data_IF_597615193802
#
_entry.id   IF_597615193802
#
_cell.length_a   1.000
_cell.length_b   1.000
_cell.length_c   1.000
_cell.angle_alpha   90.00
_cell.angle_beta   90.00
_cell.angle_gamma   90.00
#
_symmetry.space_group_name_H-M   'P 1'
#
loop_
_entity.id
_entity.type
_entity.pdbx_description
1 polymer ?
#
# COMPACT_ATOMS: atom_id res chain seq x y z
N UNK A 1 -3.23 -23.22 -37.62
CA UNK A 1 -3.31 -21.92 -38.80
C UNK A 1 -4.30 -21.05 -37.33
N UNK A 2 -4.01 -20.13 -37.09
CA UNK A 2 -4.70 -19.45 -36.03
C UNK A 2 -5.67 -18.06 -36.60
N UNK A 3 -6.55 -18.26 -36.71
CA UNK A 3 -7.64 -17.12 -37.14
C UNK A 3 -7.93 -16.11 -36.04
N UNK A 4 -6.96 -14.86 -36.15
CA UNK A 4 -7.38 -13.78 -35.38
C UNK A 4 -8.63 -12.88 -35.59
N UNK A 5 -9.75 -12.74 -34.93
CA UNK A 5 -10.75 -12.12 -35.09
C UNK A 5 -10.84 -10.96 -34.18
N UNK A 6 -10.50 -9.83 -35.22
CA UNK A 6 -10.68 -8.71 -34.46
C UNK A 6 -11.60 -8.22 -34.37
N UNK A 7 -12.61 -8.48 -33.15
CA UNK A 7 -14.12 -7.26 -32.83
C UNK A 7 -12.99 -5.92 -32.28
N UNK A 8 -13.81 -4.93 -32.32
CA UNK A 8 -13.77 -4.20 -31.56
C UNK A 8 -13.89 -4.17 -30.06
N UNK A 9 -13.07 -4.33 -29.17
CA UNK A 9 -12.86 -4.66 -27.77
C UNK A 9 -12.89 -3.07 -27.20
N UNK A 10 -13.51 -2.74 -26.56
CA UNK A 10 -13.54 -1.28 -26.11
C UNK A 10 -11.82 -1.35 -24.87
N UNK A 11 -11.29 -0.20 -25.19
CA UNK A 11 -9.83 -0.88 -24.25
C UNK A 11 -9.82 -1.43 -22.91
N UNK A 12 -10.99 -1.30 -22.04
CA UNK A 12 -11.80 -1.88 -20.53
C UNK A 12 -11.70 -3.16 -20.37
N UNK A 13 -11.50 -4.14 -21.39
CA UNK A 13 -11.40 -5.16 -20.58
C UNK A 13 -10.37 -6.14 -21.26
N UNK A 14 -9.11 -5.64 -21.11
CA UNK A 14 -8.01 -6.95 -22.00
C UNK A 14 -7.86 -8.05 -21.08
N UNK A 15 -8.30 -9.09 -20.65
CA UNK A 15 -7.98 -10.28 -19.77
C UNK A 15 -7.20 -11.28 -20.79
N UNK A 16 -5.68 -12.08 -19.65
CA UNK A 16 -5.50 -13.76 -20.59
C UNK A 16 -5.90 -13.83 -19.19
N UNK A 17 -6.73 -15.28 -19.55
CA UNK A 17 -6.95 -16.39 -18.37
C UNK A 17 -6.52 -17.53 -18.92
N UNK A 18 -5.69 -18.61 -18.21
CA UNK A 18 -4.54 -19.72 -18.50
C UNK A 18 -5.19 -20.64 -17.20
N UNK A 19 -5.58 -22.19 -17.26
CA UNK A 19 -6.19 -22.92 -16.42
C UNK A 19 -5.29 -24.02 -16.41
N UNK A 20 -4.35 -24.26 -15.27
CA UNK A 20 -3.61 -25.32 -15.31
C UNK A 20 -3.80 -26.57 -14.09
N UNK A 21 -3.61 -28.11 -15.06
CA UNK A 21 -4.00 -29.00 -14.21
C UNK A 21 -2.70 -29.42 -12.78
N UNK A 22 -2.89 -29.93 -11.79
CA UNK A 22 -2.13 -30.90 -11.55
C UNK A 22 -0.26 -31.07 -11.17
N UNK A 23 -0.51 -32.03 -12.87
CA UNK A 23 0.61 -31.72 -13.48
C UNK A 23 1.64 -31.02 -14.18
N UNK A 24 0.76 -29.38 -13.89
CA UNK A 24 1.40 -29.13 -15.30
C UNK A 24 2.04 -27.36 -14.49
N UNK A 25 2.57 -27.73 -12.93
CA UNK A 25 3.38 -26.62 -12.36
C UNK A 25 4.51 -25.99 -12.83
N UNK A 26 5.42 -26.78 -13.45
CA UNK A 26 6.51 -26.03 -14.20
C UNK A 26 5.99 -25.45 -15.70
N UNK A 27 5.18 -25.45 -16.30
CA UNK A 27 4.23 -24.89 -17.50
C UNK A 27 3.88 -23.52 -16.82
N UNK A 28 3.06 -23.64 -15.32
CA UNK A 28 2.55 -22.76 -14.78
C UNK A 28 3.32 -21.44 -14.31
N UNK A 29 4.09 -22.29 -13.74
CA UNK A 29 5.42 -21.10 -13.19
C UNK A 29 6.42 -20.57 -14.68
N UNK A 30 6.63 -21.38 -15.92
CA UNK A 30 6.79 -20.56 -17.10
C UNK A 30 5.96 -19.39 -17.29
N UNK A 31 4.97 -19.79 -17.35
CA UNK A 31 4.01 -18.74 -17.74
C UNK A 31 3.61 -17.34 -16.36
N UNK A 32 3.84 -17.64 -15.44
CA UNK A 32 3.92 -16.70 -14.20
C UNK A 32 5.19 -16.21 -14.79
N UNK A 33 6.33 -16.27 -14.83
CA UNK A 33 7.57 -15.55 -15.06
C UNK A 33 7.67 -15.24 -16.42
N UNK A 34 6.83 -15.01 -17.52
CA UNK A 34 6.93 -14.48 -19.23
C UNK A 34 5.79 -13.57 -18.58
N UNK A 35 5.17 -12.86 -17.28
CA UNK A 35 4.03 -12.14 -16.69
C UNK A 35 4.49 -11.32 -15.60
N UNK A 36 5.75 -11.89 -15.12
CA UNK A 36 6.61 -11.26 -14.46
C UNK A 36 6.16 -9.75 -13.56
N UNK A 37 6.14 -8.89 -14.54
CA UNK A 37 5.74 -6.94 -14.42
C UNK A 37 4.56 -6.74 -14.33
N UNK A 38 3.11 -8.19 -14.48
CA UNK A 38 1.79 -7.70 -13.82
C UNK A 38 1.04 -9.21 -12.63
N UNK A 39 0.05 -8.20 -12.25
CA UNK A 39 -0.66 -8.79 -11.48
C UNK A 39 -1.41 -9.85 -11.76
N UNK A 40 -0.73 -10.90 -11.07
CA UNK A 40 -1.77 -12.46 -11.31
C UNK A 40 -2.70 -12.73 -9.92
N UNK A 41 -3.92 -12.46 -10.62
CA UNK A 41 -4.99 -13.00 -9.99
C UNK A 41 -5.16 -14.17 -10.07
N UNK A 42 -5.47 -14.99 -8.87
CA UNK A 42 -5.76 -16.68 -9.27
C UNK A 42 -7.20 -17.11 -8.53
N UNK A 43 -7.67 -18.41 -9.31
CA UNK A 43 -8.79 -19.26 -9.00
C UNK A 43 -8.08 -20.34 -8.70
N UNK A 44 -8.32 -20.87 -7.47
CA UNK A 44 -7.77 -22.41 -7.22
C UNK A 44 -8.91 -23.05 -6.45
N UNK A 45 -8.98 -24.47 -7.41
CA UNK A 45 -9.94 -25.59 -6.86
C UNK A 45 -9.34 -26.71 -6.45
N UNK A 46 -9.42 -27.50 -5.40
CA UNK A 46 -9.23 -28.79 -5.07
C UNK A 46 -9.75 -29.35 -3.90
N UNK A 47 -9.36 -30.58 -3.34
CA UNK A 47 -9.82 -31.22 -2.68
C UNK A 47 -8.85 -30.80 -1.18
N UNK A 48 -9.79 -30.95 -0.29
CA UNK A 48 -8.61 -31.42 0.95
C UNK A 48 -8.46 -32.76 1.07
N UNK A 49 -7.71 -32.74 1.79
CA UNK A 49 -6.99 -34.77 2.27
C UNK A 49 -8.73 -35.46 2.62
N UNK A 50 -9.33 -34.15 3.80
CA UNK A 50 -10.48 -34.86 4.88
C UNK A 50 -12.06 -34.82 3.46
N UNK A 51 -11.37 -34.81 2.28
CA UNK A 51 -12.87 -35.11 1.04
C UNK A 51 -13.38 -33.78 0.85
N UNK A 52 -13.13 -32.79 1.74
CA UNK A 52 -14.14 -31.74 1.26
C UNK A 52 -13.99 -30.83 0.28
N UNK A 53 -14.48 -30.09 -0.70
CA UNK A 53 -13.65 -29.62 -1.68
C UNK A 53 -13.53 -27.93 -1.30
N UNK A 54 -12.48 -27.24 -1.86
CA UNK A 54 -12.11 -25.96 -1.43
C UNK A 54 -12.20 -25.56 -2.52
N UNK A 55 -12.52 -24.09 -2.83
CA UNK A 55 -12.49 -23.04 -3.89
C UNK A 55 -12.32 -21.62 -3.26
N UNK A 56 -10.89 -21.32 -3.96
CA UNK A 56 -10.71 -19.79 -3.02
C UNK A 56 -9.90 -19.13 -4.27
N UNK A 57 -9.56 -17.42 -4.30
CA UNK A 57 -9.54 -16.66 -4.90
C UNK A 57 -8.63 -15.84 -4.10
N UNK A 58 -7.54 -15.21 -4.88
CA UNK A 58 -7.02 -13.95 -4.24
C UNK A 58 -5.71 -14.04 -5.33
N UNK A 59 -4.64 -13.44 -4.73
CA UNK A 59 -3.35 -12.97 -5.87
C UNK A 59 -2.21 -13.59 -5.20
N UNK A 60 -1.18 -13.71 -6.21
CA UNK A 60 -0.29 -14.12 -6.34
C UNK A 60 1.10 -13.62 -5.30
N UNK A 61 1.57 -13.84 -4.46
CA UNK A 61 2.47 -13.03 -3.83
C UNK A 61 3.83 -13.45 -4.30
N UNK A 62 4.79 -12.32 -4.23
CA UNK A 62 6.10 -12.26 -4.49
C UNK A 62 7.31 -12.03 -3.86
N UNK A 63 8.40 -11.94 -4.23
CA UNK A 63 9.80 -11.77 -3.03
C UNK A 63 9.82 -10.16 -3.34
N UNK A 64 10.13 -9.69 -2.10
CA UNK A 64 11.18 -7.82 -1.96
C UNK A 64 11.65 -7.72 -2.99
N UNK A 65 12.57 -8.33 -3.91
CA UNK A 65 13.30 -8.32 -4.93
C UNK A 65 12.44 -8.34 -6.28
N UNK A 66 11.42 -8.57 -6.45
CA UNK A 66 10.20 -8.68 -7.41
C UNK A 66 10.39 -9.98 -8.28
N UNK A 67 11.65 -11.18 -7.79
CA UNK A 67 11.55 -12.01 -8.18
C UNK A 67 10.12 -13.20 -7.50
N UNK A 68 9.87 -13.85 -8.88
CA UNK A 68 8.68 -14.86 -8.19
C UNK A 68 9.64 -16.07 -7.53
N UNK A 69 8.62 -17.30 -6.72
CA UNK A 69 9.38 -18.15 -6.12
C UNK A 69 9.18 -19.85 -7.43
N UNK A 70 10.29 -20.19 -7.54
CA UNK A 70 10.12 -21.28 -8.42
C UNK A 70 9.90 -22.19 -8.11
N UNK A 71 9.96 -23.08 -6.82
CA UNK A 71 9.52 -23.90 -5.70
C UNK A 71 8.43 -24.28 -5.25
N UNK A 72 7.91 -23.10 -5.38
CA UNK A 72 6.26 -22.69 -4.60
C UNK A 72 5.58 -21.57 -4.84
N UNK A 73 4.29 -21.67 -4.81
CA UNK A 73 4.06 -20.48 -5.32
C UNK A 73 3.01 -19.96 -3.77
N UNK A 74 3.19 -18.91 -3.39
CA UNK A 74 2.14 -18.61 -2.50
C UNK A 74 1.15 -17.01 -2.58
N UNK A 75 0.45 -17.37 -2.12
CA UNK A 75 -0.87 -17.05 -2.47
C UNK A 75 -1.71 -16.32 -1.14
N UNK A 76 -1.88 -15.25 -1.07
CA UNK A 76 -2.50 -14.14 -0.52
C UNK A 76 -4.05 -14.92 -0.78
N UNK A 77 -5.25 -15.52 0.01
CA UNK A 77 -6.38 -15.70 -0.33
C UNK A 77 -6.99 -14.67 -0.10
N UNK A 78 -7.68 -13.90 -0.74
CA UNK A 78 -8.92 -12.93 -0.43
C UNK A 78 -10.55 -13.49 -0.05
N UNK A 79 -10.58 -14.46 -0.67
CA UNK A 79 -12.06 -14.95 -0.94
C UNK A 79 -12.20 -16.65 -0.60
N UNK A 80 -12.93 -17.17 -0.61
CA UNK A 80 -13.05 -18.42 -0.48
C UNK A 80 -13.86 -19.40 0.31
N UNK A 81 -14.43 -20.57 0.03
CA UNK A 81 -15.01 -21.41 0.12
C UNK A 81 -14.46 -22.72 1.07
N UNK A 82 -14.73 -23.12 2.62
CA UNK A 82 -14.20 -23.80 3.48
C UNK A 82 -15.32 -24.65 3.77
N UNK A 83 -15.64 -25.76 3.06
CA UNK A 83 -16.03 -26.88 3.61
C UNK A 83 -17.68 -26.67 4.17
N UNK A 84 -18.18 -27.07 4.77
CA UNK A 84 -19.83 -27.19 5.11
C UNK A 84 -20.53 -26.09 5.79
N UNK A 85 -19.40 -25.45 6.74
CA UNK A 85 -20.12 -23.90 7.33
C UNK A 85 -19.16 -22.67 6.59
N UNK A 86 -18.98 -22.46 5.70
CA UNK A 86 -18.68 -21.15 4.58
C UNK A 86 -17.62 -20.03 5.75
N UNK A 87 -16.63 -20.65 6.19
CA UNK A 87 -16.24 -19.80 7.02
C UNK A 87 -15.31 -19.18 6.15
N UNK A 88 -15.76 -17.55 5.81
CA UNK A 88 -14.78 -16.59 5.19
C UNK A 88 -13.47 -16.89 5.60
N UNK A 89 -12.30 -17.21 4.45
CA UNK A 89 -11.23 -17.51 4.34
C UNK A 89 -10.57 -16.10 4.75
N UNK A 90 -10.59 -15.33 5.85
CA UNK A 90 -10.07 -13.89 5.87
C UNK A 90 -8.36 -13.77 5.31
N UNK A 91 -7.99 -13.42 4.14
CA UNK A 91 -6.72 -12.90 3.84
C UNK A 91 -5.53 -13.66 4.38
N UNK A 92 -5.58 -15.19 4.28
CA UNK A 92 -4.53 -16.18 4.40
C UNK A 92 -3.64 -16.34 3.32
N UNK A 93 -2.19 -16.54 3.76
CA UNK A 93 -1.06 -16.84 2.81
C UNK A 93 -1.11 -18.62 3.27
N UNK A 94 -2.05 -19.12 1.61
CA UNK A 94 -1.27 -20.31 1.35
C UNK A 94 -0.10 -20.49 0.60
N UNK A 95 0.92 -22.28 0.79
CA UNK A 95 1.76 -22.55 0.06
C UNK A 95 1.80 -23.35 -0.69
N UNK A 96 1.98 -23.35 -2.12
CA UNK A 96 1.84 -24.89 -3.10
C UNK A 96 3.01 -25.14 -3.56
N UNK A 97 3.51 -26.40 -3.15
CA UNK A 97 4.88 -27.01 -3.64
C UNK A 97 5.03 -27.27 -4.78
N UNK A 98 5.90 -27.04 -5.67
CA UNK A 98 6.60 -27.90 -6.83
C UNK A 98 6.40 -29.34 -6.16
N UNK A 99 5.72 -30.44 -7.12
CA UNK A 99 6.21 -31.51 -7.03
C UNK A 99 7.62 -32.38 -6.38
N UNK A 100 8.11 -33.32 -6.07
CA UNK A 100 9.16 -34.00 -6.00
C UNK A 100 9.12 -35.49 -7.16
N UNK A 101 9.91 -35.33 -7.98
CA UNK A 101 10.14 -36.04 -9.00
C UNK A 101 9.61 -38.10 -8.41
N UNK A 102 10.49 -38.06 -7.19
CA UNK A 102 10.15 -39.66 -6.93
C UNK A 102 9.30 -40.01 -6.58
N UNK A 103 8.29 -38.98 -5.77
CA UNK A 103 6.67 -39.94 -5.49
C UNK A 103 6.13 -39.43 -6.49
N UNK A 104 6.31 -39.35 -7.82
CA UNK A 104 5.39 -39.26 -8.78
C UNK A 104 5.22 -40.06 -9.30
N UNK A 105 5.95 -41.53 -8.81
CA UNK A 105 5.32 -42.94 -9.59
C UNK A 105 4.30 -43.54 -8.63
N UNK A 106 3.84 -42.92 -7.06
CA UNK A 106 3.21 -43.28 -6.54
C UNK A 106 1.52 -42.87 -6.68
N UNK A 107 1.46 -41.50 -6.26
CA UNK A 107 0.70 -40.44 -6.07
C UNK A 107 1.01 -39.14 -6.40
N UNK A 108 0.11 -38.71 -7.77
CA UNK A 108 0.19 -37.87 -8.78
C UNK A 108 0.18 -35.94 -8.61
N UNK A 109 -0.38 -36.19 -6.90
CA UNK A 109 -0.84 -34.85 -6.27
C UNK A 109 -0.04 -33.55 -5.98
N UNK A 110 -0.62 -32.65 -6.26
CA UNK A 110 0.24 -31.26 -5.45
C UNK A 110 0.07 -31.06 -4.15
N UNK A 111 1.00 -30.99 -3.29
CA UNK A 111 0.33 -30.90 -1.94
C UNK A 111 0.91 -29.38 -1.17
N UNK A 112 -0.18 -28.66 -0.94
CA UNK A 112 -1.02 -27.48 -0.30
C UNK A 112 -0.07 -27.67 1.68
N UNK A 113 0.67 -27.22 1.97
CA UNK A 113 0.82 -26.80 3.38
C UNK A 113 -0.10 -26.05 3.73
N UNK A 114 -1.53 -26.09 4.09
CA UNK A 114 -2.11 -25.10 4.95
C UNK A 114 -0.66 -25.06 6.45
N UNK A 115 -0.36 -24.34 6.80
CA UNK A 115 0.96 -23.86 8.09
C UNK A 115 -0.41 -23.70 9.57
N UNK A 116 -0.13 -25.30 9.83
CA UNK A 116 -0.59 -25.22 11.59
C UNK A 116 0.21 -26.16 11.80
N UNK A 117 1.21 -26.05 12.95
CA UNK A 117 2.36 -26.91 13.20
C UNK A 117 1.85 -27.47 14.79
N UNK A 118 1.29 -28.76 15.15
CA UNK A 118 1.85 -30.06 14.60
C UNK A 118 1.16 -30.90 15.81
N UNK A 119 0.62 -32.47 16.06
CA UNK A 119 1.10 -33.39 15.18
C UNK A 119 -0.43 -34.44 15.23
N UNK A 120 -1.36 -33.73 14.95
CA UNK A 120 -2.61 -34.95 14.33
C UNK A 120 -3.21 -34.60 13.08
N UNK A 121 -2.85 -34.99 12.07
CA UNK A 121 -3.40 -35.23 10.58
C UNK A 121 -3.57 -33.89 9.65
N UNK A 122 -2.54 -33.77 8.34
CA UNK A 122 -2.20 -31.81 8.44
C UNK A 122 -4.06 -31.49 7.05
N UNK A 123 -4.09 -30.37 7.51
CA UNK A 123 -5.25 -30.01 6.93
C UNK A 123 -4.33 -29.43 5.74
N UNK A 124 -4.30 -30.22 4.61
CA UNK A 124 -3.95 -30.12 3.76
C UNK A 124 -4.28 -30.44 2.19
N UNK A 125 -4.28 -29.05 1.54
CA UNK A 125 -5.01 -28.90 0.11
C UNK A 125 -4.25 -29.54 -0.76
N UNK A 126 -4.94 -30.40 -2.05
CA UNK A 126 -4.59 -30.62 -3.22
C UNK A 126 -4.95 -30.40 -4.42
N UNK A 127 -4.46 -29.12 -5.14
CA UNK A 127 -5.57 -27.94 -5.83
C UNK A 127 -5.33 -28.89 -7.09
N UNK A 128 -6.50 -29.36 -7.91
CA UNK A 128 -7.01 -29.73 -9.00
C UNK A 128 -6.65 -28.89 -10.09
N UNK A 129 -6.91 -27.67 -10.02
CA UNK A 129 -6.99 -26.91 -10.66
C UNK A 129 -6.65 -25.49 -10.46
N UNK A 130 -5.48 -24.77 -11.27
CA UNK A 130 -5.28 -23.19 -11.11
C UNK A 130 -6.10 -22.53 -11.96
N UNK A 131 -6.44 -21.36 -12.12
CA UNK A 131 -6.61 -20.65 -13.11
C UNK A 131 -6.20 -19.13 -12.77
N UNK A 132 -5.05 -18.79 -13.36
CA UNK A 132 -4.37 -18.10 -13.48
C UNK A 132 -5.38 -16.49 -14.30
N UNK A 133 -5.01 -15.51 -14.02
CA UNK A 133 -5.85 -14.19 -14.89
C UNK A 133 -4.38 -13.28 -14.45
N UNK A 134 -4.43 -12.26 -15.62
CA UNK A 134 -3.67 -10.75 -16.12
C UNK A 134 -4.46 -10.53 -16.68
N UNK A 135 -4.63 -9.47 -15.79
CA UNK A 135 -5.59 -7.95 -16.59
C UNK A 135 -4.51 -6.95 -17.17
N UNK A 136 -3.39 -6.78 -17.14
CA UNK A 136 -2.40 -6.53 -17.40
C UNK A 136 -1.87 -4.80 -16.58
N UNK A 137 -2.36 -5.51 -15.67
CA UNK A 137 -2.37 -4.22 -14.55
C UNK A 137 -0.88 -4.24 -13.99
N UNK A 138 0.21 -2.86 -14.40
CA UNK A 138 1.40 -3.46 -14.03
C UNK A 138 1.72 -3.55 -12.07
N UNK A 139 2.79 -4.51 -11.97
CA UNK A 139 2.67 -4.76 -10.43
C UNK A 139 3.76 -3.37 -10.02
N UNK A 140 3.72 -2.40 -9.18
CA UNK A 140 4.40 -1.34 -9.02
C UNK A 140 5.14 -2.03 -7.97
N UNK A 141 4.95 -3.49 -7.22
CA UNK A 141 5.50 -3.39 -5.82
C UNK A 141 5.27 -2.78 -4.56
N UNK A 142 3.97 -2.38 -4.60
CA UNK A 142 3.41 -1.15 -3.69
C UNK A 142 3.46 -2.61 -2.37
N UNK A 143 3.23 -3.60 -2.45
CA UNK A 143 3.19 -4.83 -1.49
C UNK A 143 4.62 -5.37 -1.84
N UNK A 144 4.70 -5.72 -0.62
CA UNK A 144 6.24 -6.66 -0.52
C UNK A 144 6.30 -7.83 0.50
N UNK A 145 6.05 -9.46 0.06
CA UNK A 145 5.81 -10.31 1.34
C UNK A 145 7.38 -10.91 1.88
N UNK A 146 7.20 -11.03 3.38
CA UNK A 146 8.71 -12.01 3.15
C UNK A 146 8.47 -13.09 4.24
N UNK A 147 9.23 -14.12 4.30
CA UNK A 147 8.63 -15.57 5.11
C UNK A 147 9.66 -15.25 6.46
N UNK A 148 9.17 -15.12 7.59
CA UNK A 148 9.54 -14.68 8.64
C UNK A 148 11.17 -15.44 9.11
N UNK A 149 10.73 -16.68 8.74
CA UNK A 149 11.70 -17.86 9.07
C UNK A 149 13.04 -17.88 8.17
N UNK A 150 13.02 -17.18 7.08
CA UNK A 150 14.09 -17.09 6.22
C UNK A 150 14.21 -15.55 5.83
N UNK A 151 13.51 -14.46 5.86
CA UNK A 151 13.95 -13.49 5.39
C UNK A 151 13.40 -12.16 5.88
N UNK A 152 13.52 -12.36 7.72
CA UNK A 152 13.07 -11.73 8.56
C UNK A 152 13.83 -10.22 8.91
N UNK A 153 15.39 -10.58 9.07
CA UNK A 153 16.12 -9.70 8.75
C UNK A 153 16.13 -8.75 7.21
N UNK A 154 16.09 -9.12 6.61
CA UNK A 154 15.58 -8.50 5.04
C UNK A 154 14.25 -7.56 5.40
N UNK A 155 13.10 -8.09 5.75
CA UNK A 155 12.22 -7.07 6.45
C UNK A 155 12.29 -5.64 7.11
N UNK A 156 13.43 -6.10 8.05
CA UNK A 156 13.78 -5.16 9.55
C UNK A 156 14.34 -4.02 7.91
N UNK A 157 15.55 -4.43 7.64
CA UNK A 157 16.19 -4.04 6.71
C UNK A 157 15.29 -2.84 5.54
N UNK A 158 14.15 -3.40 4.78
CA UNK A 158 13.44 -3.14 4.21
C UNK A 158 12.95 -2.07 4.83
N UNK A 159 12.00 -2.70 5.98
CA UNK A 159 11.64 -1.47 6.94
C UNK A 159 11.69 -0.28 7.33
N UNK A 160 13.08 -0.45 7.74
CA UNK A 160 13.96 0.68 7.68
C UNK A 160 14.01 1.98 6.26
N UNK A 161 13.98 1.42 5.91
CA UNK A 161 14.60 2.44 4.38
C UNK A 161 13.47 2.40 3.99
N UNK A 162 11.56 2.70 4.23
CA UNK A 162 10.70 3.01 3.92
C UNK A 162 9.66 3.69 4.95
N UNK A 163 9.76 3.54 5.92
CA UNK A 163 9.13 3.83 7.32
C UNK A 163 9.21 5.42 7.52
N UNK A 164 10.94 5.71 7.11
CA UNK A 164 11.41 7.33 7.40
C UNK A 164 9.86 8.33 6.37
N UNK A 165 9.92 7.18 4.88
CA UNK A 165 8.91 8.28 4.16
C UNK A 165 7.91 7.95 3.68
N UNK A 166 7.63 7.09 4.32
CA UNK A 166 5.96 6.50 3.93
C UNK A 166 5.68 5.52 4.87
N UNK A 167 4.15 5.43 4.53
CA UNK A 167 3.17 5.57 5.50
C UNK A 167 3.21 3.78 5.53
N UNK A 168 4.11 2.98 5.84
CA UNK A 168 3.85 1.39 5.64
C UNK A 168 2.57 0.72 6.80
N UNK A 169 1.71 0.12 5.59
CA UNK A 169 0.77 -0.85 6.47
C UNK A 169 1.14 -2.46 6.75
N UNK A 170 0.90 -3.10 7.24
CA UNK A 170 1.31 -4.67 7.10
C UNK A 170 0.05 -5.35 7.15
N UNK A 171 0.17 -6.71 6.84
CA UNK A 171 -0.32 -7.92 7.27
C UNK A 171 0.39 -8.76 7.87
N UNK A 172 0.21 -9.72 9.07
CA UNK A 172 1.08 -10.30 9.64
C UNK A 172 0.16 -11.69 10.02
N UNK A 173 0.96 -13.21 9.85
CA UNK A 173 0.64 -14.36 9.76
C UNK A 173 1.09 -14.83 10.76
N UNK A 174 0.65 -15.54 12.01
CA UNK A 174 1.84 -15.73 13.05
C UNK A 174 0.80 -16.31 14.65
N UNK A 175 1.29 -16.35 15.81
CA UNK A 175 1.53 -16.63 16.45
C UNK A 175 1.63 -15.56 17.78
N UNK A 176 0.34 -15.24 18.01
CA UNK A 176 0.61 -14.37 19.17
C UNK A 176 1.02 -15.72 20.47
N UNK A 177 2.03 -15.63 21.57
CA UNK A 177 2.57 -16.00 22.55
C UNK A 177 2.65 -15.11 24.05
N UNK A 178 1.67 -15.33 24.61
CA UNK A 178 1.23 -14.61 25.88
C UNK A 178 1.81 -15.32 27.43
N UNK A 179 1.98 -15.07 28.57
CA UNK A 179 2.13 -16.28 29.14
C UNK A 179 0.89 -16.97 29.73
N UNK A 180 -0.35 -16.61 29.07
CA UNK A 180 -1.32 -17.19 29.33
C UNK A 180 -2.28 -17.98 28.73
N UNK A 181 -1.65 -17.77 26.92
CA UNK A 181 -2.05 -18.84 25.81
C UNK A 181 -1.02 -18.50 24.81
N UNK A 182 -1.45 -19.02 23.77
CA UNK A 182 -0.95 -19.24 22.55
C UNK A 182 -2.03 -19.18 21.16
N UNK A 183 -1.60 -18.31 20.45
CA UNK A 183 -3.14 -18.03 19.79
C UNK A 183 -2.89 -18.07 18.49
N UNK A 184 -3.14 -18.14 17.42
CA UNK A 184 -3.14 -18.20 15.90
C UNK A 184 -3.68 -16.41 15.79
N UNK A 185 -2.65 -15.98 14.92
CA UNK A 185 -3.42 -14.67 14.80
C UNK A 185 -2.99 -14.00 12.90
N UNK A 186 -4.25 -13.30 12.68
CA UNK A 186 -3.62 -12.89 11.18
C UNK A 186 -4.08 -11.18 11.93
N UNK A 187 -2.75 -10.37 11.72
CA UNK A 187 -2.76 -8.69 12.38
C UNK A 187 -2.23 -8.43 11.42
N UNK A 188 -3.36 -7.00 11.41
CA UNK A 188 -3.33 -5.69 10.03
C UNK A 188 -2.93 -4.92 11.30
N UNK A 189 -2.18 -3.97 10.54
CA UNK A 189 -2.04 -2.49 11.25
C UNK A 189 -1.38 -1.51 10.53
N UNK A 190 -0.51 -0.55 11.00
CA UNK A 190 0.32 0.31 10.82
C UNK A 190 1.68 0.04 11.42
N UNK A 191 2.87 0.02 11.02
CA UNK A 191 4.01 0.03 11.43
C UNK A 191 4.17 1.56 12.21
N UNK A 192 4.44 1.03 13.34
CA UNK A 192 4.60 2.47 13.76
C UNK A 192 6.42 3.43 14.30
N UNK A 193 7.19 1.80 14.61
CA UNK A 193 8.14 2.09 14.90
C UNK A 193 8.86 0.70 14.50
N UNK A 194 10.39 0.66 14.00
CA UNK A 194 11.45 -0.16 13.68
C UNK A 194 12.69 -0.11 14.09
N UNK A 195 13.41 -1.33 15.07
CA UNK A 195 14.29 -1.06 15.67
C UNK A 195 15.24 -2.26 14.81
N UNK A 196 16.72 -2.04 14.83
CA UNK A 196 17.04 -4.08 14.67
C UNK A 196 16.93 -5.58 14.62
N UNK A 197 15.53 -5.58 15.51
CA UNK A 197 15.25 -6.77 16.45
C UNK A 197 13.78 -6.79 15.86
N UNK A 198 13.39 -5.45 16.25
CA UNK A 198 11.53 -5.99 16.50
C UNK A 198 10.83 -4.94 15.62
N UNK A 199 9.75 -5.32 15.39
CA UNK A 199 8.93 -4.19 14.67
C UNK A 199 7.73 -4.23 15.69
N UNK A 200 7.45 -2.82 15.84
CA UNK A 200 6.54 -2.19 16.57
C UNK A 200 4.68 -1.70 15.67
N UNK A 201 4.08 -2.54 15.67
CA UNK A 201 2.66 -2.29 14.77
C UNK A 201 1.40 -1.64 15.97
N UNK A 202 1.19 -0.72 15.33
CA UNK A 202 -0.31 -0.19 15.86
C UNK A 202 -0.91 -0.77 14.87
N UNK A 203 -2.02 -1.85 15.84
CA UNK A 203 -3.06 -2.67 15.11
C UNK A 203 -4.16 -1.41 14.95
N UNK A 204 -4.69 -2.68 14.09
CA UNK A 204 -5.78 -1.43 12.86
C UNK A 204 -6.94 -3.10 13.33
N UNK A 205 -6.77 -4.39 12.93
CA UNK A 205 -7.53 -4.99 12.90
C UNK A 205 -6.93 -6.26 13.01
N UNK A 206 -6.98 -7.20 14.32
CA UNK A 206 -6.60 -8.89 14.38
C UNK A 206 -7.71 -9.57 14.86
N UNK A 207 -7.54 -11.41 14.23
CA UNK A 207 -8.50 -12.40 14.52
C UNK A 207 -7.92 -13.60 14.71
N UNK A 208 -8.27 -14.69 15.01
CA UNK A 208 -7.99 -15.61 14.96
C UNK A 208 -8.33 -16.64 13.95
N UNK A 209 -7.45 -16.59 12.87
CA UNK A 209 -8.19 -17.46 11.45
C UNK A 209 -9.11 -19.08 11.80
N UNK A 210 -8.94 -19.70 12.85
CA UNK A 210 -9.18 -20.86 13.19
C UNK A 210 -11.07 -20.66 13.70
N UNK A 211 -10.74 -19.56 14.51
CA UNK A 211 -12.03 -19.38 15.20
C UNK A 211 -12.53 -17.74 15.07
N UNK A 212 -13.03 -17.10 13.76
CA UNK A 212 -13.34 -15.93 13.83
C UNK A 212 -14.18 -15.06 14.22
N UNK A 213 -15.06 -15.90 14.40
CA UNK A 213 -16.20 -15.14 15.18
C UNK A 213 -16.26 -15.60 16.49
N UNK A 214 -15.30 -15.64 17.32
CA UNK A 214 -14.66 -15.64 18.31
C UNK A 214 -14.79 -14.27 19.20
N UNK A 215 -15.48 -13.00 19.51
CA UNK A 215 -15.61 -11.97 20.15
C UNK A 215 -14.23 -12.14 21.28
N UNK A 216 -14.50 -12.80 21.77
CA UNK A 216 -13.51 -12.40 23.47
C UNK A 216 -11.78 -12.40 22.79
N UNK A 217 -11.75 -13.47 22.53
CA UNK A 217 -10.29 -13.66 21.18
C UNK A 217 -10.28 -12.53 20.34
N UNK A 218 -11.09 -11.84 19.73
CA UNK A 218 -10.67 -10.49 18.75
C UNK A 218 -10.42 -9.28 19.58
N UNK A 219 -11.80 -9.39 21.04
CA UNK A 219 -11.77 -8.06 22.04
C UNK A 219 -10.42 -8.45 22.71
N UNK A 220 -9.44 -9.77 23.23
CA UNK A 220 -8.07 -9.34 23.72
C UNK A 220 -7.12 -9.14 22.50
N UNK A 221 -7.15 -9.87 21.51
CA UNK A 221 -6.38 -9.39 20.14
C UNK A 221 -6.14 -7.90 19.88
N UNK A 222 -7.07 -6.92 20.19
CA UNK A 222 -7.21 -5.81 19.47
C UNK A 222 -7.68 -4.85 20.86
N UNK A 223 -7.15 -5.48 21.88
CA UNK A 223 -7.67 -4.80 23.16
C UNK A 223 -6.67 -3.40 23.86
N UNK A 224 -5.96 -2.90 22.66
CA UNK A 224 -4.64 -1.82 22.43
C UNK A 224 -3.80 -2.04 22.92
N UNK A 225 -2.71 -2.00 22.31
CA UNK A 225 -1.61 -1.34 22.05
C UNK A 225 -0.93 -1.05 20.98
N UNK A 226 0.05 -0.91 20.79
CA UNK A 226 1.84 -1.41 19.69
C UNK A 226 1.88 -2.77 19.81
N UNK A 227 1.96 -3.88 19.08
CA UNK A 227 1.90 -4.79 19.22
C UNK A 227 3.42 -5.46 18.68
N UNK A 228 4.71 -5.54 19.65
CA UNK A 228 6.27 -5.90 18.91
C UNK A 228 5.77 -7.81 18.46
N UNK A 229 6.43 -7.45 17.17
CA UNK A 229 6.47 -8.69 16.39
C UNK A 229 7.92 -9.10 16.44
N UNK A 230 8.11 -10.27 16.74
CA UNK A 230 9.82 -11.04 16.83
C UNK A 230 10.23 -12.13 16.89
N UNK A 231 11.42 -12.88 16.86
CA UNK A 231 11.56 -14.00 16.69
C UNK A 231 11.54 -14.44 17.57
N UNK A 232 11.92 -14.33 18.92
CA UNK A 232 11.74 -14.85 20.04
C UNK A 232 11.41 -13.79 21.32
N UNK A 233 11.02 -14.33 22.56
CA UNK A 233 10.20 -13.91 23.53
C UNK A 233 8.80 -14.35 24.15
N UNK A 234 8.35 -13.82 25.02
CA UNK A 234 7.07 -13.61 25.34
C UNK A 234 6.22 -12.47 24.85
N UNK A 235 5.26 -12.37 25.82
CA UNK A 235 3.93 -11.09 25.24
C UNK A 235 4.12 -10.80 23.58
N UNK A 236 4.18 -11.52 22.82
CA UNK A 236 4.61 -11.24 21.55
C UNK A 236 3.64 -11.68 20.43
N UNK A 237 4.02 -10.96 18.86
CA UNK A 237 4.01 -12.23 17.44
C UNK A 237 4.66 -12.71 17.13
N UNK A 238 5.06 -13.97 17.03
CA UNK A 238 5.54 -14.82 16.46
C UNK A 238 5.38 -14.91 15.01
N UNK A 239 5.54 -13.85 14.03
CA UNK A 239 5.32 -14.22 12.41
C UNK A 239 5.87 -15.35 12.29
N UNK A 240 4.79 -15.72 11.07
CA UNK A 240 5.46 -16.97 9.81
C UNK A 240 5.54 -15.99 8.59
N UNK A 241 4.49 -15.35 8.61
CA UNK A 241 4.46 -14.36 7.02
C UNK A 241 4.26 -13.05 7.51
N UNK A 242 4.95 -12.12 6.83
CA UNK A 242 4.73 -10.57 7.18
C UNK A 242 4.70 -10.31 5.59
N UNK A 243 3.57 -9.27 5.19
CA UNK A 243 3.06 -8.44 4.17
C UNK A 243 3.25 -6.89 4.58
N UNK A 244 4.04 -6.49 4.25
CA UNK A 244 3.50 -4.98 3.65
C UNK A 244 3.52 -4.40 2.82
N UNK A 245 2.89 -3.11 2.77
CA UNK A 245 2.48 -2.35 1.75
C UNK A 245 2.85 -1.08 1.68
N UNK A 246 3.07 -0.30 1.43
CA UNK A 246 3.75 1.02 1.08
C UNK A 246 2.72 2.12 0.62
N UNK A 247 2.59 2.21 1.26
CA UNK A 247 1.21 3.65 1.40
C UNK A 247 1.36 5.23 1.50
N UNK A 248 0.85 6.08 1.31
CA UNK A 248 1.12 7.57 0.71
C UNK A 248 2.27 7.96 1.57
N UNK A 249 3.35 8.29 0.92
CA UNK A 249 4.54 9.34 1.40
C UNK A 249 4.02 10.35 2.64
N UNK A 250 4.66 10.36 3.52
CA UNK A 250 4.59 10.78 4.97
C UNK A 250 5.39 12.05 4.56
N UNK A 251 4.49 12.67 4.16
CA UNK A 251 4.40 14.57 3.19
C UNK A 251 6.01 14.80 3.79
N UNK A 252 7.09 15.45 2.93
CA UNK A 252 7.65 16.65 2.69
C UNK A 252 7.04 17.92 4.17
N UNK A 253 8.32 18.04 4.93
CA UNK A 253 7.89 18.78 6.04
C UNK A 253 6.54 19.17 6.32
N UNK A 254 5.99 18.73 7.27
CA UNK A 254 4.75 18.93 8.41
C UNK A 254 4.41 20.45 8.19
N UNK A 255 5.48 21.49 8.48
CA UNK A 255 5.22 23.07 7.74
C UNK A 255 5.38 23.07 6.66
N UNK A 256 4.09 23.56 6.06
CA UNK A 256 4.41 23.73 4.08
C UNK A 256 4.56 24.91 4.02
N UNK A 257 3.88 25.88 5.22
CA UNK A 257 4.25 27.79 5.32
C UNK A 257 5.16 27.69 6.90
N UNK A 258 6.24 28.93 6.63
CA UNK A 258 6.37 29.38 7.76
C UNK A 258 6.85 30.83 7.10
N UNK A 259 6.29 31.80 8.33
CA UNK A 259 6.58 33.33 8.08
C UNK A 259 7.14 32.96 9.72
N UNK A 260 8.31 34.35 9.68
CA UNK A 260 8.81 34.60 10.87
C UNK A 260 9.16 35.96 10.78
N UNK A 261 9.05 36.80 11.78
CA UNK A 261 9.22 38.21 12.22
C UNK A 261 9.12 38.81 10.87
N UNK A 262 8.25 39.02 9.87
CA UNK A 262 7.63 39.35 8.29
C UNK A 262 7.02 40.83 8.47
N UNK A 263 7.90 41.94 8.00
CA UNK A 263 7.65 43.26 8.15
C UNK A 263 7.47 43.25 6.56
N UNK A 264 6.30 44.09 6.20
CA UNK A 264 6.16 44.77 4.62
C UNK A 264 6.32 46.59 4.48
N UNK A 265 6.84 46.79 4.14
CA UNK A 265 7.15 48.72 3.97
C UNK A 265 6.41 48.88 2.50
N UNK A 266 5.75 49.12 2.27
CA UNK A 266 4.96 49.67 1.36
C UNK A 266 4.61 51.39 0.69
N UNK A 267 5.64 52.26 -0.22
CA UNK A 267 5.30 53.29 -0.21
C UNK A 267 6.12 54.89 1.12
N UNK A 268 6.65 53.62 1.79
CA UNK A 268 7.71 54.38 2.99
C UNK A 268 6.42 54.37 4.20
N UNK A 269 5.11 53.10 3.99
CA UNK A 269 4.62 52.95 5.19
C UNK A 269 4.31 51.45 5.53
N UNK A 270 4.42 51.32 6.69
CA UNK A 270 4.77 49.67 7.22
C UNK A 270 3.16 49.41 7.38
N UNK A 271 3.11 48.01 6.17
CA UNK A 271 1.66 47.44 6.27
C UNK A 271 1.46 46.07 7.02
N UNK A 272 2.60 45.51 7.11
CA UNK A 272 2.75 44.57 7.66
C UNK A 272 3.66 44.74 9.42
N UNK A 273 3.45 44.25 10.77
CA UNK A 273 4.38 44.95 11.40
C UNK A 273 4.45 43.16 11.99
N UNK A 274 5.86 42.38 12.22
CA UNK A 274 6.52 41.77 12.31
C UNK A 274 5.32 40.38 12.65
N UNK A 275 4.88 39.72 11.82
CA UNK A 275 4.03 38.56 11.79
C UNK A 275 4.36 37.27 11.88
N UNK A 276 4.28 36.22 12.14
CA UNK A 276 4.71 34.92 12.69
C UNK A 276 3.30 33.91 12.71
N UNK A 277 3.69 33.27 12.11
CA UNK A 277 2.68 31.79 11.79
C UNK A 277 3.23 31.02 10.99
N UNK A 278 2.37 29.58 11.22
CA UNK A 278 3.17 28.50 10.60
C UNK A 278 1.76 27.80 10.19
N UNK A 279 2.30 27.25 8.53
CA UNK A 279 0.46 26.18 8.49
C UNK A 279 1.14 24.76 7.86
N UNK A 280 0.44 24.33 8.46
CA UNK A 280 0.83 22.48 8.69
C UNK A 280 -0.14 22.09 7.15
N UNK A 281 1.05 20.50 6.53
CA UNK A 281 0.32 19.91 5.79
C UNK A 281 -1.46 20.05 5.86
N UNK A 282 -2.12 20.35 4.67
CA UNK A 282 -3.72 20.23 5.18
C UNK A 282 -4.50 20.95 6.25
N UNK A 283 -3.60 21.72 6.53
CA UNK A 283 -4.13 23.24 7.64
C UNK A 283 -4.76 24.43 6.64
N UNK A 284 -6.28 25.34 7.04
CA UNK A 284 -6.79 25.96 6.60
C UNK A 284 -6.38 27.12 7.07
N UNK A 285 -5.36 28.40 6.93
CA UNK A 285 -5.81 29.67 7.71
C UNK A 285 -6.65 30.79 7.17
N UNK A 286 -7.48 30.78 7.94
CA UNK A 286 -8.26 32.57 7.59
C UNK A 286 -7.62 33.13 8.16
N UNK A 287 -7.25 34.46 7.46
CA UNK A 287 -6.75 35.72 7.12
C UNK A 287 -8.11 36.74 7.46
N UNK A 288 -8.22 37.28 8.72
CA UNK A 288 -9.59 38.19 8.78
C UNK A 288 -9.32 39.53 9.42
N UNK A 289 -9.75 40.45 9.14
CA UNK A 289 -9.28 41.91 9.17
C UNK A 289 -10.01 43.08 8.57
N UNK A 290 -10.08 44.18 9.25
CA UNK A 290 -10.88 44.94 8.16
C UNK A 290 -10.18 45.67 6.83
N UNK A 291 -10.69 46.25 5.55
CA UNK A 291 -10.52 46.79 4.68
C UNK A 291 -9.36 47.46 4.76
N UNK A 292 -7.97 47.05 4.37
CA UNK A 292 -6.57 47.72 5.05
C UNK A 292 -5.85 46.94 5.46
N UNK A 293 -6.42 46.39 6.48
CA UNK A 293 -5.57 46.00 7.51
C UNK A 293 -4.28 44.80 7.24
N UNK A 294 -3.91 44.74 5.86
CA UNK A 294 -2.58 44.58 5.25
C UNK A 294 -2.79 42.79 4.71
N UNK A 295 -4.09 42.44 4.50
CA UNK A 295 -4.62 40.58 4.49
C UNK A 295 -3.93 40.44 3.09
N UNK A 296 -4.49 40.91 1.65
CA UNK A 296 -3.52 41.10 0.95
C UNK A 296 -2.24 40.77 0.48
N UNK A 297 -1.63 42.20 1.14
CA UNK A 297 -0.42 42.66 1.26
C UNK A 297 0.19 41.24 1.80
N UNK A 298 0.54 40.21 3.27
CA UNK A 298 0.68 39.01 4.02
C UNK A 298 0.56 38.10 2.35
N UNK A 299 -0.79 38.00 1.74
CA UNK A 299 -0.68 36.18 0.45
C UNK A 299 0.40 37.21 -0.38
N UNK A 300 0.37 38.30 -0.96
CA UNK A 300 1.84 38.47 -1.98
C UNK A 300 2.94 38.54 -1.35
N UNK A 301 3.67 39.13 -0.03
CA UNK A 301 4.60 38.44 0.46
C UNK A 301 4.58 37.23 0.49
N UNK A 302 4.09 36.18 0.51
CA UNK A 302 4.39 34.63 0.35
C UNK A 302 4.33 34.58 -0.74
N UNK A 303 3.98 35.17 -1.93
CA UNK A 303 3.80 34.93 -3.31
C UNK A 303 5.32 35.75 -3.85
N UNK A 304 6.18 36.16 -3.36
CA UNK A 304 7.14 37.01 -3.51
C UNK A 304 6.70 38.11 -4.52
N UNK A 305 5.84 38.71 -4.29
CA UNK A 305 5.74 39.84 -5.05
C UNK A 305 6.03 41.26 -4.32
N UNK A 306 6.46 40.46 -3.37
CA UNK A 306 6.44 41.79 -2.57
C UNK A 306 7.84 41.96 -1.57
N UNK A 307 8.96 42.91 -1.67
CA UNK A 307 9.84 42.85 -0.21
C UNK A 307 9.29 42.80 1.18
N UNK A 308 10.14 41.86 1.67
CA UNK A 308 9.89 41.83 3.09
C UNK A 308 11.27 41.88 3.82
N UNK A 309 11.09 42.19 5.24
CA UNK A 309 11.96 41.62 6.51
C UNK A 309 11.69 40.68 6.93
N UNK A 310 11.98 39.88 7.79
CA UNK A 310 12.20 38.58 8.14
C UNK A 310 12.32 36.98 7.17
N UNK A 311 11.58 36.09 7.19
CA UNK A 311 11.78 34.78 6.76
C UNK A 311 10.03 34.41 6.16
N UNK A 312 10.36 33.94 4.95
CA UNK A 312 9.21 33.06 4.22
C UNK A 312 9.91 31.81 3.80
N UNK A 313 9.54 30.62 4.30
CA UNK A 313 9.75 29.56 3.94
C UNK A 313 8.29 28.55 3.33
N UNK A 314 8.32 28.47 2.08
CA UNK A 314 7.59 27.75 1.33
C UNK A 314 7.91 26.09 0.85
N UNK A 315 7.37 24.97 1.77
CA UNK A 315 8.39 23.71 2.21
C UNK A 315 9.87 23.89 2.15
N UNK A 316 9.97 24.62 2.95
CA UNK A 316 11.13 25.01 3.56
C UNK A 316 12.19 25.75 2.16
N UNK A 317 11.09 26.38 1.21
CA UNK A 317 12.39 27.23 0.36
C UNK A 317 12.32 28.46 0.09
N UNK A 318 13.11 29.12 0.92
CA UNK A 318 12.56 30.91 0.25
C UNK A 318 11.91 31.30 -0.58
N UNK A 319 10.86 32.21 0.02
CA UNK A 319 10.16 33.07 -1.14
C UNK A 319 10.29 33.66 -1.77
N UNK A 320 11.58 34.04 -1.82
CA UNK A 320 11.87 35.10 -2.45
C UNK A 320 12.61 34.35 -4.04
N UNK A 321 12.64 33.26 -3.48
CA UNK A 321 12.99 32.09 -4.85
C UNK A 321 11.36 31.89 -5.71
N UNK A 322 10.86 32.73 -5.94
CA UNK A 322 9.33 32.79 -6.96
C UNK A 322 9.55 31.25 -8.02
N UNK A 323 10.19 31.53 -8.81
CA UNK A 323 10.19 30.52 -9.78
C UNK A 323 10.37 28.48 -9.00
N UNK A 324 10.54 28.56 -7.81
CA UNK A 324 11.27 27.36 -7.55
C UNK A 324 10.05 27.27 -6.42
N UNK A 325 9.11 28.11 -5.75
CA UNK A 325 8.27 27.99 -4.98
C UNK A 325 6.84 27.96 -6.22
N UNK A 326 6.81 28.59 -6.79
CA UNK A 326 5.48 28.83 -7.69
C UNK A 326 4.80 27.55 -8.23
N UNK A 327 5.23 26.23 -8.49
CA UNK A 327 4.65 25.14 -9.22
C UNK A 327 4.03 24.57 -7.82
N UNK A 328 4.42 25.01 -6.41
CA UNK A 328 3.21 24.52 -5.31
C UNK A 328 2.25 25.22 -4.59
N UNK A 329 2.33 26.11 -5.58
CA UNK A 329 1.14 27.48 -5.21
C UNK A 329 0.31 27.55 -6.15
N UNK A 330 -1.26 27.49 -6.08
CA UNK A 330 -2.01 27.92 -6.40
C UNK A 330 -2.51 29.69 -6.19
N UNK A 331 -2.98 30.41 -6.99
CA UNK A 331 -3.42 31.77 -6.58
C UNK A 331 -4.47 32.39 -7.83
N UNK A 332 -5.13 32.47 -6.93
CA UNK A 332 -6.81 33.25 -7.07
C UNK A 332 -6.94 34.57 -6.83
N UNK A 333 -6.31 35.41 -8.01
CA UNK A 333 -6.20 37.01 -7.49
C UNK A 333 -7.74 37.57 -7.28
N UNK A 334 -8.15 38.86 -6.40
CA UNK A 334 -9.15 39.50 -6.12
C UNK A 334 -9.61 39.95 -7.56
N UNK A 335 -8.55 40.60 -8.50
CA UNK A 335 -9.15 41.06 -10.10
C UNK A 335 -9.10 40.04 -10.76
N UNK A 336 -9.90 39.61 -11.49
CA UNK A 336 -10.68 38.52 -12.64
C UNK A 336 -9.86 38.83 -13.71
N UNK A 337 -9.37 40.18 -13.94
CA UNK A 337 -8.51 40.81 -15.26
C UNK A 337 -7.77 40.18 -15.52
N UNK A 338 -7.34 39.51 -14.83
CA UNK A 338 -5.86 38.48 -14.92
C UNK A 338 -6.17 37.79 -15.88
N UNK A 339 -7.56 36.90 -15.74
CA UNK A 339 -7.97 35.60 -16.79
C UNK A 339 -7.91 35.92 -18.07
N UNK A 340 -7.76 34.74 -19.04
CA UNK A 340 -8.44 35.28 -20.28
C UNK A 340 -9.16 35.99 -20.92
N UNK A 341 -9.30 36.63 -20.87
CA UNK A 341 -10.71 37.46 -21.09
C UNK A 341 -11.31 36.51 -22.28
N UNK A 342 -10.10 36.76 -23.52
CA UNK A 342 -11.27 36.10 -24.57
C UNK A 342 -11.28 34.37 -24.52
N UNK A 343 -11.10 34.07 -23.45
CA UNK A 343 -11.29 31.90 -23.21
C UNK A 343 -12.68 31.70 -22.74
N UNK A 344 -13.24 30.80 -22.93
CA UNK A 344 -14.15 30.07 -21.70
C UNK A 344 -13.23 29.65 -20.52
N UNK A 345 -14.49 29.28 -19.81
CA UNK A 345 -13.93 28.22 -18.41
C UNK A 345 -12.87 27.06 -18.61
N UNK A 346 -13.42 26.01 -19.27
CA UNK A 346 -12.30 25.04 -19.58
C UNK A 346 -11.25 25.55 -20.46
N UNK A 347 -11.13 26.56 -21.30
CA UNK A 347 -10.03 27.48 -21.90
C UNK A 347 -8.77 27.88 -21.36
N UNK A 348 -9.65 28.56 -20.34
CA UNK A 348 -8.75 29.03 -19.25
C UNK A 348 -7.82 27.98 -17.91
N UNK A 349 -8.60 26.94 -17.86
CA UNK A 349 -8.18 26.19 -17.28
C UNK A 349 -6.69 24.89 -17.92
N UNK A 350 -7.31 24.64 -19.38
CA UNK A 350 -6.34 24.12 -20.21
C UNK A 350 -5.55 24.72 -20.15
N UNK A 351 -5.30 26.45 -20.63
CA UNK A 351 -4.05 27.31 -20.72
C UNK A 351 -2.92 27.52 -19.35
N UNK A 352 -3.77 27.32 -17.99
CA UNK A 352 -3.05 27.62 -17.09
C UNK A 352 -2.52 25.85 -16.87
N UNK A 353 -2.78 25.01 -16.91
CA UNK A 353 -2.78 23.75 -16.67
C UNK A 353 -1.04 23.57 -17.88
N UNK A 354 -1.35 23.70 -19.02
CA UNK A 354 -0.49 23.95 -20.04
C UNK A 354 1.22 24.44 -19.29
N UNK A 355 0.51 26.04 -18.80
CA UNK A 355 1.66 26.54 -18.23
C UNK A 355 2.81 26.07 -17.28
N UNK A 356 1.60 24.83 -16.42
CA UNK A 356 2.37 24.23 -15.07
C UNK A 356 2.89 22.80 -15.37
N UNK A 357 3.05 22.53 -16.97
CA UNK A 357 3.40 21.44 -17.51
C UNK A 357 2.62 20.14 -17.79
N UNK A 358 1.26 20.30 -17.32
CA UNK A 358 -0.03 19.56 -17.36
C UNK A 358 -0.18 18.63 -18.52
N UNK A 359 0.07 17.18 -18.70
CA UNK A 359 0.01 16.82 -20.19
C UNK A 359 -1.46 16.93 -20.81
N UNK A 360 -1.45 17.31 -22.33
CA UNK A 360 -2.75 17.12 -22.53
C UNK A 360 -3.89 16.38 -22.35
N UNK A 361 -3.27 14.77 -22.14
CA UNK A 361 -4.14 13.84 -21.60
C UNK A 361 -5.13 13.89 -20.23
N UNK A 362 -4.31 14.48 -19.42
CA UNK A 362 -4.79 14.85 -18.26
C UNK A 362 -5.96 16.28 -18.63
N UNK A 363 -5.52 16.92 -19.28
CA UNK A 363 -6.25 18.27 -19.21
C UNK A 363 -7.52 18.14 -20.06
N UNK A 364 -7.92 17.29 -21.37
CA UNK A 364 -9.05 17.04 -22.39
C UNK A 364 -9.41 15.50 -21.74
#
# INVERSE_FOLDING_TARGET
MVKMVYKNIRADELEEKSIFGETQFDEMIQWIEDRKNFIIECEITGKWITDKFFKGKGRLLRKYDGTNFTRSLYILLEEGELGKDDILIGRKVIRIKRPRALAARRLGRNVINVLSREPESPEMLSPNTFVLKNQFKKDLQNQVFFRANQDYEDAIEWLLSFTQKYRVTCHIEGIIVSDEKQVECIVTGVVEKVNDRDIFIKVVDAFDPTDPLNDETKEWLTRDWTIQVSKTGLDKVHPEYMIFEVGEELAITKKVLTVEDVKVVLGGRTIIHDVDFEIQKGEILGIIGESGAGKSTTLKAILGEFDYEGSIHVFGINAHRTRTIAPFIGYVPQDLSRMYGNFNCLENIVAFGRQYGIPDDLLI
#
